data_IF_974495717885
#
_entry.id   IF_974495717885
#
_cell.length_a   1.000
_cell.length_b   1.000
_cell.length_c   1.000
_cell.angle_alpha   90.00
_cell.angle_beta   90.00
_cell.angle_gamma   90.00
#
_symmetry.space_group_name_H-M   'P 1'
#
loop_
_entity.id
_entity.type
_entity.pdbx_description
1 polymer ?
#
# COMPACT_ATOMS: atom_id res chain seq x y z
N UNK A 1 -11.40 -20.48 14.25
CA UNK A 1 -10.26 -19.73 14.24
C UNK A 1 -9.80 -19.58 12.61
N UNK A 2 -9.73 -20.12 11.87
CA UNK A 2 -9.73 -19.94 10.39
C UNK A 2 -10.53 -19.15 9.88
N UNK A 3 -11.71 -19.11 9.90
CA UNK A 3 -12.61 -18.05 9.18
C UNK A 3 -12.50 -16.86 9.65
N UNK A 4 -12.16 -16.68 11.19
CA UNK A 4 -11.60 -14.99 11.83
C UNK A 4 -10.17 -14.93 11.15
N UNK A 5 -9.73 -15.37 10.57
CA UNK A 5 -8.47 -15.01 9.99
C UNK A 5 -8.49 -14.69 8.70
N UNK A 6 -9.45 -15.83 7.52
CA UNK A 6 -9.67 -15.68 6.40
C UNK A 6 -10.57 -14.33 6.37
N UNK A 7 -11.28 -14.15 7.33
CA UNK A 7 -11.93 -12.75 6.77
C UNK A 7 -11.38 -11.34 7.07
N UNK A 8 -10.04 -11.85 8.15
CA UNK A 8 -9.63 -10.43 8.74
C UNK A 8 -8.32 -9.83 7.23
N UNK A 9 -7.77 -11.15 6.70
CA UNK A 9 -7.05 -11.28 5.59
C UNK A 9 -7.61 -10.64 3.96
N UNK A 10 -8.93 -10.40 4.32
CA UNK A 10 -9.51 -10.24 3.12
C UNK A 10 -9.88 -8.76 3.12
N UNK A 11 -10.19 -8.54 4.40
CA UNK A 11 -10.21 -7.30 4.83
C UNK A 11 -9.26 -6.29 4.90
N UNK A 12 -8.22 -6.92 5.28
CA UNK A 12 -6.72 -6.22 4.87
C UNK A 12 -6.41 -6.17 3.64
N UNK A 13 -6.80 -6.68 2.72
CA UNK A 13 -6.08 -6.99 1.22
C UNK A 13 -6.92 -5.76 0.95
N UNK A 14 -8.72 -5.83 1.06
CA UNK A 14 -9.70 -4.72 0.37
C UNK A 14 -8.79 -3.23 0.76
N UNK A 15 -8.24 -2.89 1.60
CA UNK A 15 -8.29 -2.15 2.42
C UNK A 15 -6.36 -1.51 1.65
N UNK A 16 -5.61 -2.43 1.50
CA UNK A 16 -4.24 -2.11 1.00
C UNK A 16 -4.95 -1.80 -0.46
N UNK A 17 -5.75 -2.42 -1.59
CA UNK A 17 -5.85 -2.35 -2.42
C UNK A 17 -7.00 -0.87 -2.43
N UNK A 18 -7.89 -0.31 -1.92
CA UNK A 18 -8.20 1.03 -2.07
C UNK A 18 -7.07 2.40 -1.42
N UNK A 19 -6.44 1.69 -0.82
CA UNK A 19 -4.93 2.90 -0.12
C UNK A 19 -4.17 3.23 -1.51
N UNK A 20 -3.40 1.96 -2.35
CA UNK A 20 -2.73 1.81 -2.91
C UNK A 20 -3.39 2.53 -4.02
N UNK A 21 -4.31 2.09 -4.98
CA UNK A 21 -5.03 2.55 -5.90
C UNK A 21 -5.82 4.17 -5.71
N UNK A 22 -5.66 4.62 -4.75
CA UNK A 22 -5.83 6.14 -3.92
C UNK A 22 -4.67 7.09 -3.95
N UNK A 23 -3.45 6.24 -4.40
CA UNK A 23 -1.62 7.06 -4.21
C UNK A 23 -1.78 7.75 -5.45
N UNK A 24 -1.17 8.72 -5.77
CA UNK A 24 -1.13 9.49 -6.98
C UNK A 24 0.60 8.90 -7.37
N UNK A 25 0.76 8.48 -8.38
CA UNK A 25 1.59 7.99 -8.71
C UNK A 25 3.29 9.00 -8.51
N UNK A 26 4.42 8.41 -8.02
CA UNK A 26 5.35 9.09 -7.84
C UNK A 26 6.07 9.95 -8.85
N UNK A 27 6.04 9.47 -10.05
CA UNK A 27 5.90 10.66 -11.54
C UNK A 27 5.06 10.60 -12.05
N UNK A 28 5.24 11.69 -13.11
CA UNK A 28 4.06 11.96 -14.06
C UNK A 28 4.36 11.36 -15.33
N UNK A 29 3.72 10.39 -16.14
CA UNK A 29 3.62 9.60 -17.05
C UNK A 29 4.67 8.81 -17.75
N UNK A 30 4.83 8.53 -18.54
CA UNK A 30 5.13 7.14 -19.45
C UNK A 30 6.69 7.18 -19.51
N UNK A 31 7.52 8.38 -19.53
CA UNK A 31 9.10 8.70 -19.17
C UNK A 31 9.60 8.33 -17.78
N UNK A 32 8.70 7.79 -17.03
CA UNK A 32 9.30 7.44 -15.41
C UNK A 32 9.54 5.48 -15.82
N UNK A 33 8.86 5.05 -16.30
CA UNK A 33 9.20 3.67 -16.69
C UNK A 33 11.01 3.71 -17.31
N UNK A 34 11.74 4.61 -17.65
CA UNK A 34 12.56 4.62 -18.00
C UNK A 34 13.54 5.42 -17.45
N UNK A 35 13.23 5.58 -15.99
CA UNK A 35 14.20 6.44 -14.83
C UNK A 35 14.74 8.07 -15.48
N UNK A 36 13.75 8.77 -15.96
CA UNK A 36 14.25 10.18 -16.14
C UNK A 36 14.17 11.15 -14.58
N UNK A 37 15.37 11.97 -14.78
CA UNK A 37 15.57 12.62 -13.30
C UNK A 37 13.83 13.20 -13.18
N UNK A 38 13.64 12.90 -11.96
CA UNK A 38 12.11 13.94 -11.55
C UNK A 38 12.72 15.33 -11.18
N UNK A 39 11.50 16.36 -11.62
CA UNK A 39 11.86 17.35 -10.84
C UNK A 39 11.21 17.44 -9.34
N UNK A 40 12.28 17.39 -8.32
CA UNK A 40 11.72 16.95 -6.99
C UNK A 40 11.12 18.25 -6.07
N UNK A 41 11.06 19.40 -6.62
CA UNK A 41 11.08 20.56 -6.30
C UNK A 41 9.52 21.26 -6.28
N UNK A 42 8.41 20.67 -7.68
CA UNK A 42 7.36 21.43 -7.89
C UNK A 42 6.38 20.35 -6.91
N UNK A 43 6.74 19.04 -5.81
CA UNK A 43 5.77 18.24 -5.60
C UNK A 43 5.20 18.36 -4.08
N UNK A 44 5.16 19.83 -3.64
CA UNK A 44 4.64 20.02 -2.15
C UNK A 44 3.27 19.68 -2.08
N UNK A 45 2.26 20.11 -3.00
CA UNK A 45 0.84 20.37 -2.94
C UNK A 45 0.28 19.08 -2.42
N UNK A 46 0.84 17.64 -2.80
CA UNK A 46 -0.27 16.25 -2.78
C UNK A 46 0.88 15.30 -1.87
N UNK A 47 2.12 16.16 -1.14
CA UNK A 47 2.87 15.12 -0.76
C UNK A 47 2.22 14.44 0.30
N UNK A 48 1.41 15.54 1.23
CA UNK A 48 0.85 14.85 2.34
C UNK A 48 -0.17 13.83 2.18
N UNK A 49 -0.76 14.07 1.49
CA UNK A 49 -1.99 12.83 1.26
C UNK A 49 -1.40 11.87 0.78
N UNK A 50 -0.61 11.65 0.00
CA UNK A 50 0.25 10.59 -0.24
C UNK A 50 0.85 10.07 0.50
N UNK A 51 1.75 10.33 1.68
CA UNK A 51 2.81 10.01 2.64
C UNK A 51 1.37 9.40 3.53
N UNK A 52 0.54 10.18 3.88
CA UNK A 52 -0.32 9.40 4.96
C UNK A 52 -0.66 7.63 4.23
N UNK A 53 -1.09 8.23 2.63
CA UNK A 53 -1.65 6.50 2.68
C UNK A 53 -0.59 6.09 2.55
N UNK A 54 0.75 6.07 2.15
CA UNK A 54 2.14 5.40 2.26
C UNK A 54 2.26 4.71 3.58
N UNK A 55 2.14 5.43 4.58
CA UNK A 55 1.91 4.71 5.97
C UNK A 55 1.34 3.77 6.53
N UNK A 56 -0.60 4.09 5.71
CA UNK A 56 -1.48 3.21 6.15
C UNK A 56 -1.07 1.84 4.94
N UNK A 57 -0.43 1.85 3.98
CA UNK A 57 0.13 0.56 3.39
C UNK A 57 0.78 0.00 3.67
N UNK A 58 1.90 0.56 3.92
CA UNK A 58 3.09 -0.13 5.00
C UNK A 58 2.43 -1.12 5.90
N UNK A 59 1.73 -0.38 7.04
CA UNK A 59 1.13 -0.66 8.23
C UNK A 59 0.20 -2.06 7.85
N UNK A 60 -0.50 -2.24 6.67
CA UNK A 60 -1.39 -2.65 6.06
C UNK A 60 -0.65 -3.93 5.53
N UNK A 61 0.71 -3.44 4.72
CA UNK A 61 1.60 -4.72 4.73
C UNK A 61 2.26 -5.74 5.02
N UNK A 62 2.36 -5.21 6.51
CA UNK A 62 2.70 -5.68 7.59
C UNK A 62 1.91 -6.26 7.84
N UNK A 63 0.70 -6.10 8.69
CA UNK A 63 -0.17 -6.78 8.79
C UNK A 63 -0.84 -7.97 8.39
N UNK A 64 -0.70 -7.89 6.93
CA UNK A 64 -1.12 -8.54 6.12
C UNK A 64 -0.23 -9.61 5.77
N UNK A 65 1.02 -9.89 5.61
CA UNK A 65 2.24 -10.26 5.96
C UNK A 65 2.28 -11.36 6.98
N UNK A 66 2.41 -10.56 8.44
CA UNK A 66 2.33 -11.25 9.81
C UNK A 66 0.75 -12.15 10.00
N UNK A 67 -0.25 -11.70 9.81
CA UNK A 67 -1.49 -12.42 9.92
C UNK A 67 -1.70 -13.79 8.90
N UNK A 68 -0.76 -13.48 7.06
CA UNK A 68 -0.95 -14.74 6.63
C UNK A 68 0.22 -16.26 7.11
N UNK A 69 1.17 -15.74 7.64
CA UNK A 69 1.98 -16.62 8.08
C UNK A 69 1.41 -17.02 9.59
N UNK A 70 0.68 -16.69 10.63
CA UNK A 70 -0.07 -16.97 11.34
C UNK A 70 -1.14 -17.69 10.96
N UNK A 71 -1.99 -17.73 9.74
CA UNK A 71 -2.51 -18.41 9.43
C UNK A 71 -2.08 -19.80 8.71
N UNK A 72 -1.19 -19.63 8.40
CA UNK A 72 0.02 -20.84 7.56
C UNK A 72 0.43 -21.78 8.84
N UNK A 73 0.17 -21.26 10.15
CA UNK A 73 0.80 -22.22 10.55
C UNK A 73 0.07 -22.52 11.63
N UNK A 74 -1.34 -21.99 11.76
CA UNK A 74 -2.37 -22.61 12.26
C UNK A 74 -3.31 -23.44 11.79
N UNK A 75 -3.14 -23.50 10.18
CA UNK A 75 -3.72 -24.37 9.27
C UNK A 75 -3.29 -25.81 9.46
#
# INVERSE_FOLDING_TARGET
MENFFAVLLMIASAIIIVAVTMQDPKTEGLGTLTGQETNVFGRSAHRTKNEMLDKVVIAGGVLLFLASIIMLAIM
#
